data_IF_006748157933
#
_entry.id   IF_006748157933
#
_cell.length_a   1.000
_cell.length_b   1.000
_cell.length_c   1.000
_cell.angle_alpha   90.00
_cell.angle_beta   90.00
_cell.angle_gamma   90.00
#
_symmetry.space_group_name_H-M   'P 1'
#
loop_
_entity.id
_entity.type
_entity.pdbx_description
1 polymer ?
#
# COMPACT_ATOMS: atom_id res chain seq x y z
N UNK A 1 -9.82 -15.56 72.99
CA UNK A 1 -8.66 -14.97 72.90
C UNK A 1 -7.83 -15.64 71.26
N UNK A 2 -7.62 -15.72 70.38
CA UNK A 2 -7.27 -14.75 69.47
C UNK A 2 -8.26 -14.75 68.27
N UNK A 3 -8.77 -14.25 67.55
CA UNK A 3 -9.48 -14.23 66.01
C UNK A 3 -8.47 -13.51 64.90
N UNK A 4 -7.55 -14.25 64.30
CA UNK A 4 -7.29 -13.85 63.24
C UNK A 4 -8.07 -13.72 61.66
N UNK A 5 -7.31 -12.39 61.37
CA UNK A 5 -8.23 -11.63 60.00
C UNK A 5 -8.61 -12.41 59.09
N UNK A 6 -10.16 -12.75 58.08
CA UNK A 6 -10.41 -12.89 56.72
C UNK A 6 -9.50 -11.61 55.89
N UNK A 7 -8.77 -11.82 55.22
CA UNK A 7 -8.53 -10.65 54.23
C UNK A 7 -9.02 -11.59 52.57
N UNK A 8 -9.65 -10.69 51.60
CA UNK A 8 -10.00 -10.99 50.43
C UNK A 8 -8.73 -10.50 49.30
N UNK A 9 -8.35 -11.00 48.52
CA UNK A 9 -7.99 -10.33 47.26
C UNK A 9 -7.95 -11.53 45.94
N UNK A 10 -8.93 -11.03 45.45
CA UNK A 10 -8.78 -10.94 43.47
C UNK A 10 -7.97 -9.93 43.33
N UNK A 11 -6.94 -11.46 42.03
CA UNK A 11 -6.12 -10.28 40.82
C UNK A 11 -6.73 -11.65 40.39
N UNK A 12 -7.70 -11.47 39.55
CA UNK A 12 -7.60 -11.03 38.00
C UNK A 12 -6.51 -11.01 37.28
N UNK A 13 -6.50 -12.47 36.80
CA UNK A 13 -5.40 -12.74 35.46
C UNK A 13 -6.10 -11.33 34.30
N UNK A 14 -4.93 -10.51 33.79
CA UNK A 14 -5.22 -9.59 32.74
C UNK A 14 -4.95 -10.58 31.95
N UNK A 15 -5.59 -11.39 31.20
CA UNK A 15 -5.34 -12.14 29.87
C UNK A 15 -5.26 -10.58 28.37
N UNK A 16 -4.17 -10.72 28.18
CA UNK A 16 -3.52 -10.42 26.71
C UNK A 16 -4.76 -10.66 25.87
N UNK A 17 -5.84 -9.74 25.80
CA UNK A 17 -6.52 -10.01 25.12
C UNK A 17 -6.10 -9.77 23.93
N UNK A 18 -5.58 -10.73 23.20
CA UNK A 18 -4.75 -10.44 21.75
C UNK A 18 -5.82 -11.08 20.55
N UNK A 19 -6.82 -10.43 20.68
CA UNK A 19 -7.74 -10.37 19.01
C UNK A 19 -8.56 -9.77 18.58
N UNK A 20 -8.75 -8.93 20.00
CA UNK A 20 -9.83 -7.63 19.19
C UNK A 20 -9.40 -6.64 18.03
N UNK A 21 -9.97 -6.59 16.95
CA UNK A 21 -9.35 -5.50 15.92
C UNK A 21 -9.51 -4.34 16.21
N UNK A 22 -8.97 -3.35 16.17
CA UNK A 22 -8.27 -1.81 16.44
C UNK A 22 -9.76 -1.08 15.60
N UNK A 23 -10.71 -1.26 14.76
CA UNK A 23 -11.19 -0.75 14.09
C UNK A 23 -12.61 -0.88 14.20
N UNK A 24 -13.84 0.38 13.75
CA UNK A 24 -14.42 0.68 14.21
C UNK A 24 -15.53 -0.43 13.81
N UNK A 25 -17.15 -1.14 15.04
CA UNK A 25 -17.59 -2.47 14.45
C UNK A 25 -18.53 -2.25 13.41
N UNK A 26 -18.90 -0.54 13.19
CA UNK A 26 -19.88 -0.55 12.27
C UNK A 26 -19.00 -0.36 10.28
N UNK A 27 -17.40 0.08 10.89
CA UNK A 27 -16.88 -0.43 9.58
C UNK A 27 -16.56 -1.65 8.83
N UNK A 28 -16.39 -2.66 9.88
CA UNK A 28 -16.26 -3.69 10.11
C UNK A 28 -17.87 -4.84 8.86
N UNK A 29 -18.73 -4.15 9.90
CA UNK A 29 -20.29 -4.45 9.23
C UNK A 29 -20.54 -4.42 7.65
N UNK A 30 -19.87 -2.66 7.41
CA UNK A 30 -20.06 -2.68 6.08
C UNK A 30 -18.98 -2.91 4.95
N UNK A 31 -18.15 -4.22 5.35
CA UNK A 31 -17.16 -4.56 4.89
C UNK A 31 -17.74 -5.33 3.65
N UNK A 32 -17.25 -5.35 1.96
CA UNK A 32 -17.80 -6.44 1.09
C UNK A 32 -18.24 -7.92 1.48
N UNK A 33 -18.99 -8.61 1.45
CA UNK A 33 -18.83 -9.93 1.47
C UNK A 33 -17.68 -10.82 0.44
N UNK A 34 -17.97 -12.24 0.55
CA UNK A 34 -16.87 -12.57 -0.44
C UNK A 34 -17.24 -13.09 -1.83
N UNK A 35 -18.67 -12.65 -2.25
CA UNK A 35 -19.49 -13.29 -3.16
C UNK A 35 -18.89 -12.18 -4.45
N UNK A 36 -18.70 -11.25 -4.52
CA UNK A 36 -18.01 -9.82 -5.41
C UNK A 36 -16.28 -10.80 -5.73
N UNK A 37 -15.59 -10.03 -4.46
CA UNK A 37 -14.18 -11.14 -4.80
C UNK A 37 -14.32 -12.44 -5.81
N UNK A 38 -14.46 -13.46 -5.70
CA UNK A 38 -14.73 -14.63 -5.95
C UNK A 38 -15.55 -14.85 -7.50
N UNK A 39 -16.41 -13.74 -7.26
CA UNK A 39 -17.10 -13.00 -8.61
C UNK A 39 -16.32 -12.83 -9.95
N UNK A 40 -15.42 -12.17 -9.34
CA UNK A 40 -14.33 -11.07 -10.03
C UNK A 40 -13.00 -11.79 -10.35
N UNK A 41 -12.84 -13.10 -9.18
CA UNK A 41 -11.61 -13.68 -9.11
C UNK A 41 -11.99 -15.23 -10.93
N UNK A 42 -12.68 -15.04 -10.61
CA UNK A 42 -13.52 -15.90 -11.95
C UNK A 42 -13.77 -15.27 -13.51
N UNK A 43 -13.99 -13.90 -13.50
CA UNK A 43 -14.37 -12.88 -14.28
C UNK A 43 -12.91 -12.29 -15.26
N UNK A 44 -11.60 -12.08 -14.05
CA UNK A 44 -10.85 -11.65 -14.50
C UNK A 44 -9.62 -12.89 -15.36
N UNK A 45 -10.05 -13.84 -15.55
CA UNK A 45 -9.22 -15.41 -16.54
C UNK A 45 -7.81 -15.62 -15.75
N UNK A 46 -7.16 -16.52 -16.02
CA UNK A 46 -6.03 -17.13 -15.54
C UNK A 46 -4.91 -16.27 -16.29
N UNK A 47 -4.53 -15.85 -17.43
CA UNK A 47 -3.58 -14.78 -17.42
C UNK A 47 -2.86 -13.60 -16.40
N UNK A 48 -4.52 -12.68 -16.74
CA UNK A 48 -4.62 -11.47 -15.73
C UNK A 48 -4.02 -11.87 -14.30
N UNK A 49 -4.94 -13.43 -14.04
CA UNK A 49 -4.10 -13.54 -12.53
C UNK A 49 -2.73 -14.39 -12.20
N UNK A 50 -2.40 -14.20 -13.14
CA UNK A 50 -0.90 -14.45 -13.53
C UNK A 50 0.07 -13.53 -13.28
N UNK A 51 -0.41 -12.28 -13.89
CA UNK A 51 0.02 -11.32 -14.40
C UNK A 51 0.45 -9.97 -12.56
N UNK A 52 -1.06 -11.00 -12.03
CA UNK A 52 -1.18 -10.05 -10.56
C UNK A 52 -0.28 -10.94 -9.34
N UNK A 53 -0.08 -12.43 -9.80
CA UNK A 53 0.66 -13.45 -8.77
C UNK A 53 1.68 -13.22 -8.88
N UNK A 54 2.42 -12.69 -9.97
CA UNK A 54 3.88 -12.57 -10.53
C UNK A 54 3.98 -10.81 -9.54
N UNK A 55 3.41 -10.26 -9.49
CA UNK A 55 3.25 -8.59 -8.97
C UNK A 55 3.24 -9.02 -7.58
N UNK A 56 2.50 -9.63 -7.39
CA UNK A 56 3.01 -10.11 -5.90
C UNK A 56 4.07 -10.35 -5.31
N UNK A 57 4.77 -12.00 -5.99
CA UNK A 57 5.46 -12.07 -5.70
C UNK A 57 7.20 -11.33 -6.02
N UNK A 58 6.67 -10.52 -6.97
CA UNK A 58 7.87 -9.50 -7.20
C UNK A 58 8.30 -9.00 -6.09
N UNK A 59 6.74 -7.99 -5.16
CA UNK A 59 6.68 -7.04 -4.31
C UNK A 59 7.12 -7.60 -2.82
N UNK A 60 6.53 -8.51 -2.75
CA UNK A 60 7.20 -9.86 -1.97
C UNK A 60 8.92 -10.06 -1.68
N UNK A 61 9.44 -10.17 -2.98
CA UNK A 61 10.68 -10.39 -2.96
C UNK A 61 11.50 -9.04 -2.95
N UNK A 62 10.83 -7.55 -2.88
CA UNK A 62 11.30 -6.78 -2.69
C UNK A 62 11.31 -6.18 -1.54
N UNK A 63 10.23 -6.56 -0.37
CA UNK A 63 9.94 -6.37 0.83
C UNK A 63 10.45 -6.85 1.94
N UNK A 64 10.47 -8.49 1.36
CA UNK A 64 10.21 -9.43 2.31
C UNK A 64 11.51 -10.12 2.83
N UNK A 65 12.26 -9.09 3.07
CA UNK A 65 13.76 -9.70 4.01
C UNK A 65 13.64 -9.29 5.72
N UNK A 66 12.86 -8.45 5.75
CA UNK A 66 12.54 -7.33 7.00
C UNK A 66 11.58 -8.29 7.89
N UNK A 67 11.91 -9.46 8.74
CA UNK A 67 11.69 -9.82 9.76
C UNK A 67 11.38 -9.06 11.34
N UNK A 68 10.52 -8.00 10.98
CA UNK A 68 9.98 -6.87 12.12
C UNK A 68 8.59 -7.09 12.74
N UNK A 69 8.44 -8.25 12.86
CA UNK A 69 7.42 -8.23 14.14
C UNK A 69 7.04 -7.90 15.19
N UNK A 70 8.27 -7.50 15.85
CA UNK A 70 8.75 -7.24 16.95
C UNK A 70 9.75 -6.31 16.61
N UNK A 71 10.91 -5.59 17.21
CA UNK A 71 12.25 -5.59 17.65
C UNK A 71 12.59 -4.63 18.68
N UNK A 72 13.32 -5.33 19.82
CA UNK A 72 13.56 -4.16 20.79
C UNK A 72 14.98 -4.24 21.05
N UNK A 73 16.53 -2.93 20.75
CA UNK A 73 17.30 -2.70 20.69
C UNK A 73 17.64 -2.09 21.75
N UNK A 74 18.53 -2.42 22.84
CA UNK A 74 19.40 -1.18 23.67
C UNK A 74 21.03 -1.69 23.81
N UNK A 75 21.13 0.17 23.13
CA UNK A 75 22.60 0.15 23.57
C UNK A 75 23.04 1.37 24.18
N UNK A 76 23.89 0.54 25.07
CA UNK A 76 24.98 1.40 25.81
C UNK A 76 26.05 2.01 25.08
N UNK A 77 26.50 3.52 25.59
CA UNK A 77 27.14 4.07 24.82
C UNK A 77 28.28 4.78 25.88
N UNK A 78 29.34 5.09 25.70
CA UNK A 78 30.60 4.91 26.64
C UNK A 78 30.37 6.46 27.28
N UNK A 79 29.49 7.38 26.99
CA UNK A 79 29.22 8.36 27.73
C UNK A 79 27.86 8.61 28.99
N UNK A 80 27.74 6.98 29.23
CA UNK A 80 26.83 6.92 30.23
C UNK A 80 25.44 6.91 29.77
N UNK A 81 25.13 6.95 28.57
CA UNK A 81 23.65 6.92 28.24
C UNK A 81 23.19 5.79 27.41
N UNK A 82 22.11 5.37 27.36
CA UNK A 82 21.49 3.87 27.03
C UNK A 82 20.49 4.71 26.03
N UNK A 83 20.50 3.87 24.82
CA UNK A 83 19.47 4.14 23.69
C UNK A 83 18.50 3.01 23.30
N UNK A 84 17.07 2.57 23.92
CA UNK A 84 16.69 1.92 23.45
C UNK A 84 15.54 2.28 22.46
N UNK A 85 15.78 1.30 21.16
CA UNK A 85 14.45 1.46 20.38
C UNK A 85 13.37 0.05 20.33
N UNK A 86 12.57 0.48 20.50
CA UNK A 86 11.54 -0.39 20.02
C UNK A 86 10.84 -0.79 18.36
N UNK A 87 10.53 -1.53 18.13
CA UNK A 87 9.94 -1.28 16.48
C UNK A 87 8.64 -2.24 16.62
N UNK A 88 7.41 -2.07 16.61
CA UNK A 88 6.49 -2.57 16.08
C UNK A 88 5.39 -2.27 14.99
N UNK A 89 4.83 -2.63 13.87
CA UNK A 89 3.93 -2.56 13.41
C UNK A 89 3.00 -1.65 13.61
N UNK A 90 2.18 -0.93 12.71
CA UNK A 90 1.05 -0.19 12.82
C UNK A 90 -0.24 -0.54 13.35
N UNK A 91 -1.20 -0.19 14.33
CA UNK A 91 -2.42 -1.18 14.39
C UNK A 91 -3.25 -1.33 13.49
N UNK A 92 -3.39 -0.18 12.38
CA UNK A 92 -3.80 -0.55 11.13
C UNK A 92 -3.64 0.37 10.27
N UNK A 93 -3.92 -0.15 8.85
CA UNK A 93 -3.62 0.92 7.79
C UNK A 93 -4.92 0.71 6.93
N UNK A 94 -4.91 2.33 6.31
CA UNK A 94 -6.03 1.93 5.20
C UNK A 94 -5.21 2.05 4.01
N UNK A 95 -5.73 1.35 3.04
CA UNK A 95 -5.43 1.48 1.27
C UNK A 95 -6.92 2.74 0.85
N UNK A 96 -6.68 3.75 0.94
CA UNK A 96 -8.08 4.73 0.44
C UNK A 96 -7.93 5.05 -0.97
N UNK A 97 -8.73 4.64 -1.82
CA UNK A 97 -8.78 5.00 -2.77
C UNK A 97 -10.46 5.50 -3.82
N UNK A 98 -10.30 6.60 -4.61
CA UNK A 98 -11.60 6.57 -5.25
C UNK A 98 -12.31 6.24 -6.09
N UNK A 99 -13.21 6.58 -6.78
CA UNK A 99 -14.07 5.97 -7.39
C UNK A 99 -13.72 6.01 -8.47
N UNK A 100 -12.63 6.30 -9.36
CA UNK A 100 -12.05 6.38 -10.33
C UNK A 100 -10.86 5.54 -10.59
N UNK A 101 -9.88 5.02 -9.35
CA UNK A 101 -9.06 4.68 -9.29
C UNK A 101 -9.02 3.27 -9.95
N UNK A 102 -8.63 2.65 -10.61
CA UNK A 102 -8.36 1.13 -11.36
C UNK A 102 -7.26 0.45 -11.42
N UNK A 103 -6.48 1.05 -11.49
CA UNK A 103 -4.51 0.00 -11.63
C UNK A 103 -4.63 -0.70 -10.26
N UNK A 104 -4.65 -2.26 -10.76
CA UNK A 104 -4.68 -3.35 -9.54
C UNK A 104 -3.38 -3.26 -9.47
N UNK A 105 -2.11 -3.07 -10.16
CA UNK A 105 -0.56 -2.68 -9.81
C UNK A 105 -0.51 -2.31 -8.96
N UNK A 106 -0.67 -0.55 -8.93
CA UNK A 106 -0.59 0.78 -7.95
C UNK A 106 -1.43 -0.26 -6.74
N UNK A 107 -2.68 -0.48 -6.73
CA UNK A 107 -3.11 -0.92 -5.75
C UNK A 107 -2.44 -1.94 -4.81
N UNK A 108 -1.05 -3.19 -5.27
CA UNK A 108 -0.53 -4.11 -4.64
C UNK A 108 0.13 -3.54 -4.43
N UNK A 109 1.24 -2.33 -5.11
CA UNK A 109 2.16 -1.84 -4.57
C UNK A 109 2.16 -1.10 -3.45
N UNK A 110 0.64 -0.29 -3.03
CA UNK A 110 0.28 0.54 -1.81
C UNK A 110 0.01 -0.88 -0.92
N UNK A 111 -0.69 -1.76 -1.16
CA UNK A 111 -1.14 -2.28 -0.09
C UNK A 111 -0.28 -3.71 0.19
N UNK A 112 0.80 -4.24 -0.57
CA UNK A 112 1.94 -5.27 -0.02
C UNK A 112 2.72 -5.11 1.04
N UNK A 113 3.07 -3.51 0.97
CA UNK A 113 3.77 -2.88 2.39
C UNK A 113 3.16 -3.57 3.46
N UNK A 114 2.13 -3.01 3.61
CA UNK A 114 1.11 -2.88 5.07
C UNK A 114 1.15 -4.38 5.85
N UNK A 115 1.04 -5.27 4.47
CA UNK A 115 0.71 -6.81 4.91
C UNK A 115 1.72 -7.23 5.00
N UNK A 116 3.22 -7.41 4.57
CA UNK A 116 4.31 -7.74 4.74
C UNK A 116 4.91 -6.90 6.03
N UNK A 117 4.49 -5.70 6.09
CA UNK A 117 4.99 -5.31 7.71
C UNK A 117 4.31 -5.85 8.75
N UNK A 118 2.95 -6.97 8.88
CA UNK A 118 2.61 -7.46 10.09
C UNK A 118 1.51 -6.67 9.92
N UNK A 119 0.92 -5.67 9.59
CA UNK A 119 -0.11 -4.67 10.61
C UNK A 119 -1.03 -5.93 10.48
N UNK A 120 -1.79 -5.75 11.94
CA UNK A 120 -3.10 -6.63 12.08
C UNK A 120 -3.95 -6.34 11.30
N UNK A 121 -4.64 -5.35 11.12
CA UNK A 121 -6.00 -4.68 10.67
C UNK A 121 -5.51 -3.70 9.04
N UNK A 122 -5.64 -4.31 8.25
CA UNK A 122 -5.27 -3.68 6.76
C UNK A 122 -6.66 -3.45 6.11
N UNK A 123 -7.04 -2.47 5.49
CA UNK A 123 -8.39 -1.87 4.82
C UNK A 123 -8.27 -1.24 3.51
N UNK A 124 -8.73 -1.94 2.28
CA UNK A 124 -9.23 -1.12 1.15
C UNK A 124 -10.50 -0.34 1.70
N UNK A 125 -10.05 1.06 1.40
CA UNK A 125 -11.80 1.76 1.70
C UNK A 125 -11.45 2.66 0.14
N UNK A 126 -12.81 2.58 -0.40
CA UNK A 126 -13.11 3.25 -1.33
C UNK A 126 -13.79 4.14 -0.80
N UNK A 127 -13.60 5.46 -1.41
CA UNK A 127 -14.74 6.73 -1.33
C UNK A 127 -15.47 6.68 -2.30
N UNK A 128 -16.81 6.58 -2.12
CA UNK A 128 -17.73 6.38 -3.27
C UNK A 128 -18.99 7.30 -3.51
N UNK A 129 -19.57 7.48 -4.34
CA UNK A 129 -21.00 8.39 -3.87
C UNK A 129 -22.04 7.40 -3.82
N UNK A 130 -23.27 7.53 -3.80
CA UNK A 130 -24.53 7.07 -3.70
C UNK A 130 -24.71 6.27 -4.96
N UNK A 131 -23.97 6.64 -5.86
CA UNK A 131 -24.77 6.00 -7.43
C UNK A 131 -23.23 5.26 -7.86
N UNK A 132 -22.32 4.74 -6.93
CA UNK A 132 -20.81 4.45 -7.22
C UNK A 132 -21.09 3.39 -8.23
N UNK A 133 -20.35 2.91 -9.06
CA UNK A 133 -19.92 1.87 -9.55
C UNK A 133 -19.91 0.66 -9.04
N UNK A 134 -20.13 -0.31 -9.43
CA UNK A 134 -19.19 -1.74 -8.96
C UNK A 134 -17.93 -1.24 -8.64
N UNK A 135 -17.36 -2.67 -8.05
CA UNK A 135 -15.72 -2.40 -7.88
C UNK A 135 -14.91 -2.77 -9.12
N UNK A 136 -14.03 -2.20 -9.96
CA UNK A 136 -13.27 -3.28 -10.90
C UNK A 136 -13.36 -4.42 -10.68
N UNK A 137 -13.26 -5.58 -11.30
CA UNK A 137 -12.74 -6.92 -10.95
C UNK A 137 -11.44 -7.34 -11.15
N UNK A 138 -10.45 -6.36 -11.66
CA UNK A 138 -9.14 -6.20 -11.44
C UNK A 138 -9.04 -5.86 -10.13
N UNK A 139 -9.76 -4.95 -9.49
CA UNK A 139 -8.87 -4.70 -7.94
C UNK A 139 -9.40 -5.27 -6.93
N UNK A 140 -10.90 -5.87 -7.33
CA UNK A 140 -11.34 -7.22 -6.25
C UNK A 140 -10.30 -8.48 -6.51
N UNK A 141 -9.80 -8.87 -7.38
CA UNK A 141 -9.33 -9.94 -7.88
C UNK A 141 -8.02 -10.01 -7.41
N UNK A 142 -7.27 -8.43 -7.15
CA UNK A 142 -5.89 -8.47 -6.69
C UNK A 142 -5.92 -8.32 -5.42
N UNK A 143 -6.85 -7.95 -4.99
CA UNK A 143 -6.84 -8.21 -3.52
C UNK A 143 -7.13 -9.33 -3.17
N UNK A 144 -7.78 -10.08 -3.46
CA UNK A 144 -8.70 -11.91 -3.26
C UNK A 144 -6.76 -12.22 -3.22
N UNK A 145 -6.13 -12.42 -3.96
CA UNK A 145 -4.77 -13.20 -4.76
C UNK A 145 -4.38 -12.51 -3.79
N UNK A 146 -3.90 -11.16 -3.36
CA UNK A 146 -2.96 -10.89 -2.06
C UNK A 146 -3.61 -11.28 -0.48
N UNK A 147 -4.50 -12.08 -0.39
CA UNK A 147 -5.30 -12.17 0.68
C UNK A 147 -6.33 -11.26 1.65
N UNK A 148 -6.18 -10.04 1.29
CA UNK A 148 -7.21 -8.86 1.65
C UNK A 148 -8.37 -9.11 1.33
N UNK A 149 -9.25 -9.47 2.57
CA UNK A 149 -10.63 -9.43 2.18
C UNK A 149 -11.19 -8.53 2.84
N UNK A 150 -10.62 -7.33 3.38
CA UNK A 150 -11.52 -6.50 4.06
C UNK A 150 -11.37 -4.86 3.54
N UNK A 151 -12.07 -4.93 2.29
CA UNK A 151 -12.77 -4.11 1.56
C UNK A 151 -14.71 -3.15 1.87
N UNK A 152 -14.33 -1.77 1.78
CA UNK A 152 -15.64 -0.94 2.08
C UNK A 152 -15.62 0.11 1.35
N UNK A 153 -16.79 0.09 1.24
CA UNK A 153 -17.22 1.75 0.46
C UNK A 153 -17.93 2.37 1.30
N UNK A 154 -17.17 3.53 1.17
CA UNK A 154 -17.80 4.40 2.69
C UNK A 154 -17.84 5.88 1.60
N UNK A 155 -18.99 6.70 1.97
CA UNK A 155 -19.60 7.92 1.62
C UNK A 155 -18.19 8.85 2.40
N UNK A 156 -17.67 10.25 2.21
CA UNK A 156 -17.16 10.92 2.34
C UNK A 156 -17.26 11.71 3.91
N UNK A 157 -18.42 11.29 4.19
CA UNK A 157 -19.09 11.58 5.78
C UNK A 157 -19.13 10.59 6.30
N UNK A 158 -18.96 9.06 5.91
CA UNK A 158 -18.38 7.93 7.00
C UNK A 158 -16.66 7.76 6.79
N UNK A 159 -16.21 8.38 5.91
CA UNK A 159 -15.01 8.12 6.27
C UNK A 159 -14.29 9.37 7.26
N UNK A 160 -15.18 10.80 7.06
CA UNK A 160 -14.49 11.89 8.13
C UNK A 160 -14.85 11.14 9.41
N UNK A 161 -16.56 9.83 9.42
CA UNK A 161 -16.23 9.30 10.48
C UNK A 161 -14.82 8.28 11.26
N UNK A 162 -14.62 7.83 10.64
CA UNK A 162 -13.72 6.91 10.30
C UNK A 162 -12.60 7.26 10.65
N UNK A 163 -11.90 8.90 10.68
CA UNK A 163 -10.78 9.77 10.67
C UNK A 163 -10.96 10.10 11.95
N UNK A 164 -12.23 9.96 12.54
CA UNK A 164 -12.32 10.64 13.45
C UNK A 164 -12.38 9.84 14.99
N UNK A 165 -13.15 8.47 14.67
CA UNK A 165 -12.88 7.57 15.47
C UNK A 165 -11.27 6.93 15.84
N UNK A 166 -10.31 7.01 14.51
CA UNK A 166 -9.06 6.33 14.64
C UNK A 166 -8.17 7.57 15.71
N UNK A 167 -8.92 9.05 14.85
CA UNK A 167 -7.91 9.90 15.83
C UNK A 167 -7.74 9.78 17.22
N UNK A 168 -9.28 9.31 17.87
CA UNK A 168 -9.70 9.30 19.03
C UNK A 168 -9.18 8.23 19.98
N UNK A 169 -9.01 7.15 19.07
CA UNK A 169 -8.66 6.04 19.89
C UNK A 169 -7.53 5.41 20.76
N UNK A 170 -6.18 5.99 20.30
CA UNK A 170 -4.96 6.11 20.89
C UNK A 170 -4.37 5.52 20.31
N UNK A 171 -4.72 4.66 18.84
CA UNK A 171 -4.57 3.48 17.83
C UNK A 171 -3.55 4.33 17.05
N UNK A 172 -1.87 3.34 16.21
CA UNK A 172 -0.83 4.21 15.05
C UNK A 172 -1.60 3.51 14.42
N UNK A 173 -2.21 4.29 13.15
CA UNK A 173 -3.25 4.68 11.99
C UNK A 173 -1.92 5.13 10.46
N UNK A 174 -2.22 4.19 9.83
CA UNK A 174 -1.42 4.42 8.34
C UNK A 174 -2.27 4.31 7.54
N UNK A 175 -2.70 5.73 6.56
CA UNK A 175 -3.24 6.14 5.37
C UNK A 175 -2.55 6.12 4.22
N UNK A 176 -2.45 5.58 3.26
CA UNK A 176 -2.30 5.09 1.77
C UNK A 176 -3.25 5.91 0.76
N UNK A 177 -3.72 6.75 0.55
CA UNK A 177 -4.19 7.86 -0.35
C UNK A 177 -3.49 7.44 -2.05
N UNK A 178 -4.33 6.27 -2.90
CA UNK A 178 -4.47 6.76 -4.38
C UNK A 178 -5.52 7.25 -4.73
N UNK A 179 -5.15 8.01 -5.79
CA UNK A 179 -6.00 8.85 -6.80
C UNK A 179 -5.94 10.41 -6.90
N UNK A 180 -6.87 10.77 -7.04
CA UNK A 180 -7.31 12.54 -7.05
C UNK A 180 -7.17 12.92 -5.77
N UNK A 181 -6.22 13.82 -5.76
CA UNK A 181 -6.50 14.68 -4.55
C UNK A 181 -7.86 15.95 -4.34
N UNK A 182 -8.78 15.53 -3.94
CA UNK A 182 -10.07 16.18 -3.73
C UNK A 182 -9.41 17.40 -2.44
N UNK A 183 -9.73 18.88 -2.81
CA UNK A 183 -9.57 19.53 -1.06
C UNK A 183 -11.21 19.16 -0.26
N UNK A 184 -11.96 18.32 -0.57
CA UNK A 184 -12.24 17.72 0.95
C UNK A 184 -11.49 16.82 1.67
N UNK A 185 -10.70 16.12 0.90
CA UNK A 185 -9.88 14.98 1.05
C UNK A 185 -9.05 15.24 2.05
N UNK A 186 -8.46 16.52 1.21
CA UNK A 186 -7.30 16.93 1.71
C UNK A 186 -7.50 17.82 3.63
N UNK A 187 -8.79 18.63 3.49
CA UNK A 187 -9.10 19.33 4.28
C UNK A 187 -9.76 18.54 5.90
N UNK A 188 -10.26 17.16 5.19
CA UNK A 188 -10.38 15.89 6.16
C UNK A 188 -8.89 15.69 6.84
N UNK A 189 -8.46 15.06 6.06
CA UNK A 189 -7.05 14.47 6.74
C UNK A 189 -6.02 15.62 7.70
N UNK A 190 -6.17 17.18 7.02
CA UNK A 190 -5.51 18.46 7.66
C UNK A 190 -6.52 18.29 9.07
N UNK A 191 -7.78 17.90 8.97
CA UNK A 191 -8.80 18.43 10.67
C UNK A 191 -8.53 17.15 11.70
N UNK A 192 -8.40 16.07 11.03
CA UNK A 192 -8.38 14.78 12.21
C UNK A 192 -7.08 14.03 12.35
N UNK A 193 -6.16 14.06 11.34
CA UNK A 193 -4.68 13.38 11.27
C UNK A 193 -4.15 14.19 12.83
N UNK A 194 -3.68 12.80 13.45
CA UNK A 194 -2.18 13.61 14.20
C UNK A 194 -1.18 12.88 14.52
N UNK A 195 -0.42 12.73 15.24
CA UNK A 195 0.79 11.61 15.02
C UNK A 195 0.94 10.91 15.55
N UNK A 196 -0.30 9.81 15.31
CA UNK A 196 -0.62 8.56 15.37
C UNK A 196 -1.35 7.80 14.15
N UNK A 197 -1.74 8.94 13.54
CA UNK A 197 -2.52 8.83 12.23
C UNK A 197 -1.22 9.66 11.12
N UNK A 198 -0.76 9.39 10.72
CA UNK A 198 0.02 9.43 9.42
C UNK A 198 -0.29 8.86 8.32
N UNK A 199 -0.66 9.93 7.07
CA UNK A 199 -1.02 10.05 5.91
C UNK A 199 -0.28 10.22 4.55
N UNK A 200 -0.03 9.29 3.51
CA UNK A 200 0.63 9.82 2.60
C UNK A 200 -0.18 9.82 1.67
N UNK A 201 -0.26 10.56 0.18
CA UNK A 201 -0.64 10.73 -1.22
C UNK A 201 0.34 9.72 -2.36
N UNK A 202 -0.24 9.08 -2.69
CA UNK A 202 0.61 8.17 -3.94
C UNK A 202 0.06 8.74 -5.15
N UNK A 203 0.64 8.75 -6.71
CA UNK A 203 -0.01 8.72 -7.49
C UNK A 203 -0.39 7.51 -8.16
N UNK A 204 -1.80 7.54 -8.83
CA UNK A 204 -2.04 6.64 -9.65
C UNK A 204 -1.06 6.37 -10.45
N UNK A 205 -0.46 5.51 -11.69
CA UNK A 205 0.45 5.98 -13.04
C UNK A 205 -0.56 6.44 -13.92
N UNK A 206 -0.09 7.83 -14.10
CA UNK A 206 -1.28 8.54 -15.44
C UNK A 206 -0.13 8.53 -16.60
N UNK A 207 1.18 8.36 -16.78
CA UNK A 207 2.09 7.76 -18.02
C UNK A 207 2.66 7.63 -17.96
N UNK A 208 3.16 6.17 -19.25
CA UNK A 208 3.49 5.20 -19.27
C UNK A 208 4.63 5.31 -20.54
N UNK A 209 5.60 5.44 -20.96
CA UNK A 209 6.56 5.48 -22.22
C UNK A 209 7.12 4.32 -22.47
N UNK A 210 7.24 3.83 -23.15
CA UNK A 210 7.44 2.32 -23.76
C UNK A 210 8.87 2.71 -24.97
N UNK A 211 9.62 2.27 -24.89
CA UNK A 211 10.99 2.20 -25.57
C UNK A 211 10.54 0.93 -26.75
N UNK A 212 10.17 0.97 -28.28
CA UNK A 212 9.34 -0.38 -28.73
C UNK A 212 10.28 -1.44 -28.67
N UNK A 213 10.27 -2.44 -28.28
CA UNK A 213 10.78 -3.60 -28.04
C UNK A 213 9.76 -5.18 -28.26
N UNK A 214 9.89 -6.26 -28.81
CA UNK A 214 9.25 -7.09 -29.16
C UNK A 214 8.78 -8.33 -27.99
N UNK A 215 10.03 -7.89 -26.60
CA UNK A 215 9.90 -8.36 -25.64
C UNK A 215 8.49 -8.30 -24.50
N UNK A 216 8.01 -6.85 -24.62
CA UNK A 216 6.99 -6.37 -23.95
C UNK A 216 5.69 -6.56 -24.23
N UNK A 217 5.30 -7.11 -23.15
CA UNK A 217 3.39 -7.39 -23.09
C UNK A 217 2.84 -5.66 -23.10
N UNK A 218 2.42 -5.60 -24.27
CA UNK A 218 1.70 -3.83 -23.87
C UNK A 218 0.63 -4.11 -23.71
N UNK A 219 -0.14 -5.28 -24.07
CA UNK A 219 -1.65 -5.41 -23.72
C UNK A 219 -1.64 -5.84 -21.87
N UNK A 220 -0.82 -6.32 -21.20
CA UNK A 220 -0.64 -6.74 -20.08
C UNK A 220 -0.30 -5.46 -19.78
N UNK A 221 0.38 -4.22 -19.85
CA UNK A 221 0.50 -3.12 -19.12
C UNK A 221 -0.15 -2.15 -19.45
N UNK A 222 -0.68 -2.45 -20.47
CA UNK A 222 -2.28 -1.24 -20.60
C UNK A 222 -3.59 -1.76 -19.51
N UNK A 223 -3.07 -3.32 -19.43
CA UNK A 223 -4.29 -4.00 -18.48
C UNK A 223 -4.06 -3.13 -16.90
N UNK A 224 -2.90 -3.29 -16.62
CA UNK A 224 -2.27 -2.97 -15.10
C UNK A 224 -2.24 -1.89 -14.60
N UNK A 225 -2.12 -1.04 -15.80
CA UNK A 225 -1.96 0.59 -15.63
C UNK A 225 -3.32 1.21 -16.87
N UNK A 226 -4.60 0.58 -16.43
CA UNK A 226 -5.81 1.21 -17.43
C UNK A 226 -5.90 3.06 -17.47
N UNK A 227 -5.64 3.47 -16.37
CA UNK A 227 -5.70 4.96 -16.52
C UNK A 227 -4.51 5.90 -16.72
N UNK A 228 -3.40 5.38 -17.45
CA UNK A 228 -2.09 5.51 -17.77
C UNK A 228 -2.58 6.06 -19.45
N UNK A 229 -2.03 7.22 -19.34
CA UNK A 229 -1.66 7.58 -21.48
C UNK A 229 0.10 6.65 -21.28
N UNK A 230 -0.20 6.04 -22.81
CA UNK A 230 0.56 4.87 -22.68
C UNK A 230 1.14 5.35 -24.15
N UNK A 231 2.51 5.89 -24.78
CA UNK A 231 3.17 6.21 -25.69
C UNK A 231 4.40 5.34 -25.97
N UNK A 232 4.53 4.67 -27.46
CA UNK A 232 5.53 4.00 -27.78
C UNK A 232 6.28 4.37 -28.39
N UNK A 233 7.61 4.42 -28.52
CA UNK A 233 8.55 4.90 -29.16
C UNK A 233 9.40 3.79 -29.98
N UNK A 234 8.75 4.48 -31.44
CA UNK A 234 9.36 3.30 -32.69
C UNK A 234 10.25 4.50 -33.25
N UNK A 235 11.49 3.10 -34.35
CA UNK A 235 12.37 3.77 -34.90
C UNK A 235 11.79 3.74 -36.27
N UNK A 236 10.78 2.29 -36.98
CA UNK A 236 10.43 1.90 -38.20
C UNK A 236 8.91 2.10 -38.22
N UNK A 237 8.57 2.77 -39.54
CA UNK A 237 7.02 3.25 -39.55
C UNK A 237 5.68 1.98 -39.40
N UNK A 238 6.50 0.61 -39.62
CA UNK A 238 5.55 -0.21 -39.93
C UNK A 238 5.14 -0.96 -38.12
N UNK A 239 5.81 -0.18 -37.18
CA UNK A 239 5.44 -1.06 -35.99
C UNK A 239 4.30 -0.07 -35.26
N UNK A 240 3.44 -1.59 -34.80
CA UNK A 240 2.50 -1.10 -34.03
C UNK A 240 2.41 -1.56 -32.42
N UNK A 241 2.13 -0.80 -31.69
CA UNK A 241 2.08 -1.72 -29.86
C UNK A 241 0.95 -1.63 -29.44
N UNK A 242 0.06 -2.69 -29.83
CA UNK A 242 -1.90 -2.51 -29.41
C UNK A 242 -1.94 -1.48 -27.79
N UNK A 243 -2.88 -0.99 -28.28
CA UNK A 243 -3.75 0.06 -26.86
C UNK A 243 -2.51 1.11 -26.25
N UNK A 244 -1.10 1.44 -27.82
CA UNK A 244 -0.19 2.39 -27.26
C UNK A 244 -0.31 3.42 -28.64
N UNK A 245 -0.12 4.42 -28.25
CA UNK A 245 0.13 5.65 -29.20
C UNK A 245 1.46 5.68 -29.86
N UNK A 246 1.96 5.34 -30.71
CA UNK A 246 3.40 5.44 -31.51
C UNK A 246 3.89 6.73 -32.05
N UNK A 247 4.98 6.85 -31.77
CA UNK A 247 5.37 8.22 -32.02
C UNK A 247 6.83 8.25 -32.57
N UNK A 248 7.45 8.30 -33.34
CA UNK A 248 9.09 8.30 -34.08
C UNK A 248 9.25 9.25 -33.40
N UNK A 249 10.55 8.32 -33.05
CA UNK A 249 11.63 9.43 -32.47
C UNK A 249 12.95 8.55 -32.01
N UNK A 250 14.19 9.29 -31.66
CA UNK A 250 15.36 8.59 -31.46
C UNK A 250 15.27 8.38 -29.97
N UNK A 251 16.50 7.41 -29.42
CA UNK A 251 16.20 7.14 -28.09
C UNK A 251 16.57 8.61 -26.85
N UNK A 252 17.51 9.52 -27.66
CA UNK A 252 17.93 10.19 -26.75
C UNK A 252 16.35 11.44 -26.62
N UNK A 253 15.68 11.25 -27.48
CA UNK A 253 14.15 12.25 -27.44
C UNK A 253 13.23 11.57 -26.26
N UNK A 254 13.70 9.97 -26.79
CA UNK A 254 12.52 9.61 -25.39
C UNK A 254 12.92 9.47 -24.05
N UNK A 255 14.47 9.82 -24.25
CA UNK A 255 15.01 9.59 -22.36
C UNK A 255 15.08 11.16 -21.85
N UNK A 256 14.50 12.06 -22.70
CA UNK A 256 14.03 13.32 -22.04
C UNK A 256 12.49 13.77 -21.62
N UNK A 257 11.66 12.55 -21.71
CA UNK A 257 10.46 12.54 -21.98
C UNK A 257 9.96 12.62 -20.30
N UNK A 258 8.79 13.22 -19.55
CA UNK A 258 8.38 12.96 -18.16
C UNK A 258 7.27 12.48 -18.59
N UNK A 259 7.21 10.77 -17.98
CA UNK A 259 6.49 10.07 -17.21
C UNK A 259 6.51 9.13 -16.29
N UNK A 260 5.34 8.52 -15.85
CA UNK A 260 5.13 7.96 -14.39
C UNK A 260 6.32 6.62 -14.28
N UNK A 261 6.16 6.16 -15.27
CA UNK A 261 7.14 4.69 -15.47
C UNK A 261 7.91 4.63 -16.59
N UNK A 262 8.85 4.03 -17.40
CA UNK A 262 9.27 3.47 -18.68
C UNK A 262 9.36 2.20 -18.86
N UNK A 263 9.14 1.62 -19.76
CA UNK A 263 9.32 0.15 -20.12
C UNK A 263 10.38 0.10 -21.41
N UNK A 264 11.48 -0.35 -20.87
CA UNK A 264 12.56 -0.35 -22.01
C UNK A 264 13.68 -1.92 -21.51
N UNK A 265 13.93 -1.92 -22.71
CA UNK A 265 14.85 -3.71 -22.87
C UNK A 265 15.80 -3.11 -21.59
N UNK A 266 16.30 -4.11 -21.63
CA UNK A 266 17.56 -4.79 -20.76
C UNK A 266 18.93 -3.66 -20.83
N UNK A 267 19.46 -4.31 -21.75
CA UNK A 267 20.74 -3.49 -22.93
C UNK A 267 20.32 -2.08 -22.47
N UNK A 268 19.64 -1.00 -22.54
CA UNK A 268 19.03 0.02 -22.32
C UNK A 268 19.14 0.74 -21.09
N UNK A 269 19.08 -0.31 -20.09
CA UNK A 269 18.94 0.06 -18.65
C UNK A 269 19.90 0.95 -17.82
N UNK A 270 21.09 0.78 -18.43
CA UNK A 270 22.27 1.16 -18.04
C UNK A 270 22.75 2.75 -18.03
N UNK A 271 22.04 3.11 -19.61
CA UNK A 271 21.93 4.51 -19.60
C UNK A 271 21.10 5.24 -19.63
N UNK A 272 20.20 4.92 -18.16
CA UNK A 272 18.99 5.74 -17.83
C UNK A 272 19.62 6.40 -16.01
N UNK A 273 19.78 7.34 -16.17
CA UNK A 273 20.57 7.61 -14.61
C UNK A 273 19.64 9.01 -14.40
N UNK A 274 18.46 9.00 -13.32
CA UNK A 274 17.94 10.56 -12.40
C UNK A 274 17.08 10.43 -13.29
N UNK A 275 16.51 9.66 -14.48
CA UNK A 275 15.22 10.91 -15.16
C UNK A 275 13.81 10.49 -14.62
N UNK A 276 13.74 9.33 -14.46
CA UNK A 276 12.63 8.81 -13.74
C UNK A 276 12.73 7.51 -12.77
N UNK A 277 11.82 7.58 -11.99
CA UNK A 277 11.49 6.97 -10.70
C UNK A 277 11.03 5.26 -10.45
N UNK A 278 10.67 5.15 -11.69
CA UNK A 278 10.44 3.88 -11.97
C UNK A 278 10.33 3.31 -13.62
N UNK A 279 11.29 2.40 -13.37
CA UNK A 279 11.61 1.30 -15.15
C UNK A 279 11.05 0.03 -14.68
N UNK A 280 10.62 -0.19 -16.28
CA UNK A 280 9.94 -1.16 -16.05
C UNK A 280 10.77 -2.17 -17.23
N UNK A 281 11.56 -3.80 -16.85
CA UNK A 281 12.63 -4.17 -17.66
C UNK A 281 11.35 -5.19 -18.27
N UNK A 282 11.06 -5.91 -19.09
CA UNK A 282 10.71 -6.89 -20.39
C UNK A 282 10.52 -8.36 -18.86
N UNK A 283 8.62 -8.42 -18.86
CA UNK A 283 7.97 -9.44 -18.07
C UNK A 283 7.88 -8.67 -16.90
N UNK A 284 7.67 -7.60 -16.37
CA UNK A 284 7.59 -6.40 -15.43
C UNK A 284 6.83 -5.06 -15.71
N UNK A 285 6.17 -5.98 -16.71
CA UNK A 285 4.74 -4.58 -17.52
C UNK A 285 3.47 -4.93 -16.07
N UNK A 286 3.18 -5.52 -15.74
CA UNK A 286 2.17 -5.98 -14.83
C UNK A 286 2.85 -5.69 -13.40
N UNK A 287 3.97 -4.99 -13.06
CA UNK A 287 4.58 -4.46 -12.09
C UNK A 287 4.46 -3.29 -11.76
N UNK A 288 4.47 -2.89 -10.35
CA UNK A 288 4.49 -1.25 -9.83
C UNK A 288 5.02 -1.17 -8.48
N UNK A 289 5.78 -0.34 -8.52
CA UNK A 289 6.43 0.32 -6.86
C UNK A 289 6.53 1.67 -6.88
N UNK A 290 6.15 1.72 -5.26
CA UNK A 290 5.96 3.25 -5.00
C UNK A 290 7.44 3.75 -3.89
N UNK A 291 8.64 4.25 -5.24
CA UNK A 291 9.43 4.34 -4.48
C UNK A 291 10.00 5.57 -2.85
N UNK A 292 8.91 5.90 -2.41
CA UNK A 292 8.33 6.66 -1.84
C UNK A 292 7.90 6.31 -0.41
N UNK A 293 7.62 4.75 -0.93
CA UNK A 293 6.65 3.63 -0.14
C UNK A 293 7.56 2.83 0.54
N UNK A 294 7.73 2.44 1.78
CA UNK A 294 8.58 1.28 2.04
C UNK A 294 7.72 0.64 3.48
N UNK A 295 8.53 -0.50 4.05
CA UNK A 295 7.78 -1.26 4.82
C UNK A 295 7.96 -0.11 6.14
N UNK A 296 8.78 0.34 6.11
CA UNK A 296 8.42 1.27 7.90
C UNK A 296 7.99 2.34 7.96
N UNK A 297 7.13 2.62 6.67
CA UNK A 297 5.71 3.54 6.67
C UNK A 297 4.83 2.58 7.97
N UNK A 298 4.78 2.13 7.84
CA UNK A 298 4.15 0.88 8.22
C UNK A 298 3.95 0.27 9.94
N UNK A 299 5.96 0.50 10.03
CA UNK A 299 6.17 0.47 11.41
C UNK A 299 6.23 1.91 12.52
N UNK A 300 5.84 1.58 13.56
CA UNK A 300 6.09 2.44 14.88
C UNK A 300 7.38 2.26 15.80
N UNK A 301 7.69 3.52 15.79
CA UNK A 301 9.23 3.63 15.78
C UNK A 301 9.24 4.07 17.50
N UNK A 302 9.45 3.63 18.39
CA UNK A 302 9.71 4.33 20.04
C UNK A 302 11.08 4.31 20.10
N UNK A 303 11.63 5.32 20.82
CA UNK A 303 13.37 6.06 21.13
C UNK A 303 13.13 6.55 22.50
N UNK A 304 13.99 5.58 23.09
CA UNK A 304 14.27 6.17 24.96
C UNK A 304 15.57 6.31 24.64
N UNK A 305 16.07 7.60 25.60
CA UNK A 305 17.33 8.01 25.66
C UNK A 305 17.17 8.25 27.03
N UNK A 306 17.80 7.69 28.08
CA UNK A 306 18.32 7.37 29.28
C UNK A 306 19.61 7.18 29.82
N UNK A 307 19.55 7.51 31.03
CA UNK A 307 20.97 7.05 32.25
C UNK A 307 21.42 5.49 31.79
N UNK A 308 22.42 5.58 31.63
CA UNK A 308 22.66 4.18 31.63
C UNK A 308 22.36 3.24 32.94
N UNK A 309 21.55 2.10 32.89
CA UNK A 309 20.98 1.32 33.86
C UNK A 309 19.34 0.68 34.28
N UNK A 310 18.76 2.20 33.44
CA UNK A 310 17.31 1.95 32.95
C UNK A 310 16.75 1.34 32.50
N UNK A 311 16.61 -0.17 32.56
CA UNK A 311 16.30 -1.31 32.23
C UNK A 311 15.49 -1.76 32.26
N UNK A 312 13.83 -1.77 31.98
CA UNK A 312 12.96 -2.14 32.83
C UNK A 312 11.44 -1.28 32.53
N UNK A 313 10.66 -1.51 32.25
CA UNK A 313 9.23 -1.14 32.07
C UNK A 313 8.23 -2.10 30.71
#
# INVERSE_FOLDING_TARGET
MSSAPSDPEDRSKGGCDANQSALPSWFLDAALSDTPFAEAFDAVGDSRRALLKTAIARLTTVYGASAIAFSSESQGYSNGFTLSRHVRPAHCAFIVIDEHFASPSALLAALMPALLAGVPDVAVVRIAGKKAKQWPDSLLCAMELAGQELAVDVTMESFHTLLADMSGSGVTCRLVLLGRRSQKLIAALAAQCNHDMEFRFLSEPSSLAAWFDHSFDYEAAAWAHPNAVRTCWVTDDDVEAPGWDCVHGSWDEFVVQRNDAWLVPVDHLAGLHGAVDVILGPGEEGSWLYPELNLGYFLHHVVALGPEGVGGC
#
